data_IF_907249227100
#
_entry.id   IF_907249227100
#
_cell.length_a   1.000
_cell.length_b   1.000
_cell.length_c   1.000
_cell.angle_alpha   90.00
_cell.angle_beta   90.00
_cell.angle_gamma   90.00
#
_symmetry.space_group_name_H-M   'P 1'
#
loop_
_entity.id
_entity.type
_entity.pdbx_description
1 polymer ?
#
# COMPACT_ATOMS: atom_id res chain seq x y z
N UNK A 1 -50.56 42.15 38.62
CA UNK A 1 -49.38 41.45 38.60
C UNK A 1 -48.85 40.63 37.30
N UNK A 2 -47.61 41.32 37.10
CA UNK A 2 -47.07 41.13 36.36
C UNK A 2 -45.95 40.14 36.04
N UNK A 3 -46.66 38.35 36.29
CA UNK A 3 -45.66 37.37 36.13
C UNK A 3 -44.10 37.23 34.79
N UNK A 4 -43.49 37.13 35.27
CA UNK A 4 -42.45 37.40 34.88
C UNK A 4 -41.80 36.01 34.65
N UNK A 5 -41.83 35.05 32.87
CA UNK A 5 -41.07 33.68 32.75
C UNK A 5 -40.09 33.86 32.64
N UNK A 6 -38.64 33.44 33.48
CA UNK A 6 -37.40 33.40 32.83
C UNK A 6 -37.10 31.51 32.09
N UNK A 7 -36.95 31.88 31.09
CA UNK A 7 -36.68 31.44 30.27
C UNK A 7 -34.98 30.27 30.46
N UNK A 8 -34.81 29.50 31.35
CA UNK A 8 -33.00 28.79 31.51
C UNK A 8 -33.19 28.14 30.15
N UNK A 9 -32.30 28.68 29.66
CA UNK A 9 -31.85 28.22 28.03
C UNK A 9 -30.12 27.41 28.60
N UNK A 10 -30.66 25.80 28.73
CA UNK A 10 -29.48 24.99 28.85
C UNK A 10 -28.79 24.90 27.51
N UNK A 11 -27.48 25.50 27.45
CA UNK A 11 -27.18 25.14 25.95
C UNK A 11 -26.18 23.56 26.46
N UNK A 12 -26.74 22.79 26.01
CA UNK A 12 -25.61 21.26 25.66
C UNK A 12 -24.48 21.59 24.98
N UNK A 13 -23.35 21.79 25.77
CA UNK A 13 -22.06 21.37 24.90
C UNK A 13 -21.90 20.37 24.19
N UNK A 14 -22.25 19.62 23.12
CA UNK A 14 -21.51 18.73 22.64
C UNK A 14 -19.95 18.67 22.66
N UNK A 15 -19.27 18.10 23.90
CA UNK A 15 -18.21 17.21 23.69
C UNK A 15 -17.66 16.47 22.85
N UNK A 16 -17.22 17.25 21.90
CA UNK A 16 -16.53 16.23 20.88
C UNK A 16 -15.46 15.13 21.14
N UNK A 17 -15.33 14.46 21.92
CA UNK A 17 -14.08 13.54 21.85
C UNK A 17 -13.94 13.17 21.42
N UNK A 18 -12.61 13.56 20.58
CA UNK A 18 -11.70 12.84 18.98
C UNK A 18 -11.73 11.13 19.49
N UNK A 19 -12.43 10.41 19.31
CA UNK A 19 -12.88 8.65 18.90
C UNK A 19 -11.20 8.50 18.47
N UNK A 20 -10.15 8.33 19.71
CA UNK A 20 -9.02 7.67 19.24
C UNK A 20 -9.15 6.18 19.32
N UNK A 21 -9.69 6.21 18.29
CA UNK A 21 -9.75 4.40 17.87
C UNK A 21 -8.06 3.84 17.81
N UNK A 22 -8.08 3.50 19.07
CA UNK A 22 -6.59 2.80 19.19
C UNK A 22 -6.98 1.24 18.72
N UNK A 23 -7.30 1.08 17.36
CA UNK A 23 -7.76 -0.51 17.53
C UNK A 23 -5.40 -0.40 16.68
N UNK A 24 -5.49 -1.79 17.85
CA UNK A 24 -4.13 -2.13 17.97
C UNK A 24 -3.14 -1.58 18.65
N UNK A 25 -3.37 -0.54 19.27
CA UNK A 25 -2.45 0.34 19.65
C UNK A 25 -1.05 0.68 19.07
N UNK A 26 -1.02 0.42 17.86
CA UNK A 26 0.55 0.96 17.42
C UNK A 26 0.05 2.52 16.41
N UNK A 27 1.42 3.04 16.34
CA UNK A 27 1.28 5.01 16.36
C UNK A 27 2.09 4.47 14.98
N UNK A 28 1.46 5.18 13.72
CA UNK A 28 2.19 5.37 12.57
C UNK A 28 2.47 6.62 12.54
N UNK A 29 3.62 6.82 12.20
CA UNK A 29 4.32 8.58 12.00
C UNK A 29 4.77 8.17 10.76
N UNK A 30 4.25 8.91 10.00
CA UNK A 30 3.79 9.56 8.66
C UNK A 30 4.06 8.07 7.77
N UNK A 31 2.94 8.06 7.21
CA UNK A 31 2.86 7.04 5.85
C UNK A 31 2.93 7.97 4.66
N UNK A 32 4.47 7.59 4.06
CA UNK A 32 5.11 8.24 3.17
C UNK A 32 4.67 7.48 1.96
N UNK A 33 4.71 8.01 0.96
CA UNK A 33 4.76 8.15 -0.56
C UNK A 33 6.42 7.89 -1.00
N UNK A 34 6.72 6.56 -1.61
CA UNK A 34 7.44 6.73 -2.29
C UNK A 34 7.57 6.28 -4.04
N UNK A 35 8.54 7.07 -4.49
CA UNK A 35 8.41 7.15 -6.19
C UNK A 35 9.32 6.63 -6.93
N UNK A 36 8.56 5.93 -7.70
CA UNK A 36 9.30 5.09 -8.61
C UNK A 36 9.40 5.72 -9.89
N UNK A 37 10.65 6.45 -10.23
CA UNK A 37 10.84 7.04 -11.73
C UNK A 37 11.05 5.81 -12.69
N UNK A 38 10.26 5.73 -13.80
CA UNK A 38 10.41 5.13 -14.89
C UNK A 38 11.63 5.70 -15.74
N UNK A 39 12.81 5.17 -16.42
CA UNK A 39 13.27 5.57 -17.64
C UNK A 39 12.72 4.66 -18.79
N UNK A 40 13.40 5.03 -19.60
CA UNK A 40 13.07 4.44 -20.76
C UNK A 40 13.31 3.05 -20.86
N UNK A 41 13.15 2.25 -21.08
CA UNK A 41 13.40 0.55 -21.00
C UNK A 41 13.21 0.22 -22.31
N UNK A 42 14.73 -0.23 -22.74
CA UNK A 42 14.44 -0.91 -23.51
C UNK A 42 13.97 -2.88 -23.08
N UNK A 43 13.00 -3.09 -24.18
CA UNK A 43 12.69 -3.86 -23.91
C UNK A 43 12.62 -5.15 -25.45
N UNK A 44 13.20 -6.49 -25.32
CA UNK A 44 13.23 -7.37 -26.12
C UNK A 44 12.09 -8.00 -26.24
N UNK A 45 10.85 -7.61 -27.33
CA UNK A 45 9.66 -8.03 -27.75
C UNK A 45 9.57 -9.60 -27.67
N UNK A 46 10.65 -10.10 -28.14
CA UNK A 46 10.70 -12.19 -28.76
C UNK A 46 11.08 -12.90 -27.34
N UNK A 47 11.48 -12.54 -26.32
CA UNK A 47 11.78 -12.91 -24.78
C UNK A 47 10.21 -14.26 -24.63
N UNK A 48 10.11 -14.81 -23.93
CA UNK A 48 8.68 -15.80 -23.27
C UNK A 48 7.79 -15.07 -23.01
N UNK A 49 6.75 -15.23 -22.36
CA UNK A 49 5.76 -14.39 -22.00
C UNK A 49 5.91 -15.38 -20.35
N UNK A 50 5.82 -14.62 -19.34
CA UNK A 50 6.35 -14.79 -18.13
C UNK A 50 7.87 -14.12 -17.65
N UNK A 51 8.98 -13.83 -18.98
CA UNK A 51 9.60 -13.34 -18.80
C UNK A 51 9.81 -11.65 -17.77
N UNK A 52 10.99 -11.90 -17.27
CA UNK A 52 10.64 -10.02 -16.31
C UNK A 52 11.86 -9.60 -16.76
N UNK A 53 10.98 -8.26 -17.20
CA UNK A 53 11.96 -7.62 -18.01
C UNK A 53 12.55 -6.44 -17.58
N UNK A 54 11.75 -6.30 -16.63
CA UNK A 54 12.73 -5.18 -15.89
C UNK A 54 12.35 -5.15 -14.10
N UNK A 55 13.31 -4.82 -13.19
CA UNK A 55 12.60 -5.00 -11.81
C UNK A 55 13.48 -4.09 -11.23
N UNK A 56 12.52 -3.14 -10.71
CA UNK A 56 12.87 -2.13 -10.07
C UNK A 56 12.96 -2.66 -8.72
N UNK A 57 13.81 -1.68 -7.41
CA UNK A 57 13.61 -1.71 -5.78
C UNK A 57 13.71 -0.68 -5.30
N UNK A 58 12.20 -0.57 -4.73
CA UNK A 58 11.98 0.95 -3.80
C UNK A 58 12.63 0.80 -2.50
N UNK A 59 13.34 1.40 -1.77
CA UNK A 59 13.64 1.59 -0.53
C UNK A 59 12.62 1.90 0.43
N UNK A 60 11.47 1.21 0.99
CA UNK A 60 10.07 1.37 1.60
C UNK A 60 10.63 1.92 3.22
N UNK A 61 12.16 2.08 3.75
CA UNK A 61 12.49 2.23 5.09
C UNK A 61 11.91 3.75 5.11
N UNK A 62 11.62 3.81 6.08
CA UNK A 62 11.63 5.25 6.85
C UNK A 62 10.25 5.54 7.85
N UNK A 63 8.61 4.78 7.61
CA UNK A 63 7.65 5.31 8.52
C UNK A 63 7.76 4.71 9.73
N UNK A 64 8.43 4.64 10.98
CA UNK A 64 8.13 4.02 11.99
C UNK A 64 7.02 4.20 12.22
N UNK A 65 7.03 2.36 12.53
CA UNK A 65 5.62 1.93 13.56
C UNK A 65 5.98 1.32 14.58
N UNK A 66 5.41 1.97 15.79
CA UNK A 66 5.97 1.35 17.04
C UNK A 66 4.75 0.84 17.44
N UNK A 67 4.43 -0.54 17.61
CA UNK A 67 3.19 -1.27 18.77
C UNK A 67 4.24 -1.69 19.66
N UNK A 68 3.11 -1.22 20.92
CA UNK A 68 3.17 -1.25 22.10
C UNK A 68 3.62 -3.08 22.40
N UNK A 69 3.71 -3.67 23.21
CA UNK A 69 4.05 -5.22 24.12
C UNK A 69 2.16 -4.97 24.51
N UNK A 70 2.25 -5.96 23.82
CA UNK A 70 0.57 -6.57 24.24
C UNK A 70 -0.82 -6.08 23.79
N UNK A 71 -0.43 -5.34 22.53
CA UNK A 71 -1.89 -4.79 21.86
C UNK A 71 -2.41 -5.75 21.23
N UNK A 72 -3.75 -6.11 20.63
CA UNK A 72 -4.37 -6.79 20.09
C UNK A 72 -3.66 -7.75 18.76
N UNK A 73 -4.01 -8.61 18.15
CA UNK A 73 -3.65 -8.92 16.96
C UNK A 73 -4.09 -7.61 15.81
N UNK A 74 -3.04 -7.30 15.22
CA UNK A 74 -3.54 -6.31 14.11
C UNK A 74 -3.41 -6.74 12.66
N UNK A 75 -4.03 -6.42 11.75
CA UNK A 75 -3.73 -7.27 10.43
C UNK A 75 -2.72 -6.27 9.57
N UNK A 76 -1.80 -6.92 8.82
CA UNK A 76 -1.19 -6.16 8.05
C UNK A 76 -1.34 -6.59 6.50
N UNK A 77 -1.85 -5.31 5.36
CA UNK A 77 -2.41 -5.67 4.84
C UNK A 77 -1.97 -4.98 3.23
N UNK A 78 -1.96 -5.30 2.04
CA UNK A 78 -1.66 -4.49 1.26
C UNK A 78 -2.55 -4.63 -0.40
N UNK A 79 -2.49 -3.40 -0.84
CA UNK A 79 -3.47 -3.86 -2.11
C UNK A 79 -2.88 -2.66 -3.34
N UNK A 80 -3.26 -3.26 -4.41
CA UNK A 80 -3.20 -2.20 -5.95
C UNK A 80 -4.50 -1.35 -5.50
N UNK A 81 -3.89 -0.20 -6.38
CA UNK A 81 -4.83 1.06 -6.19
C UNK A 81 -4.63 1.58 -7.59
N UNK A 82 -5.66 2.63 -7.84
CA UNK A 82 -5.94 3.28 -9.32
C UNK A 82 -6.10 2.31 -10.38
N UNK A 83 -5.79 2.82 -11.49
CA UNK A 83 -5.25 2.03 -12.70
C UNK A 83 -4.82 0.82 -12.87
N UNK A 84 -3.82 0.41 -11.67
CA UNK A 84 -3.13 -0.71 -11.13
C UNK A 84 -4.00 -1.95 -10.98
N UNK A 85 -5.28 -1.98 -11.00
CA UNK A 85 -6.26 -2.98 -10.33
C UNK A 85 -6.71 -4.00 -11.01
N UNK A 86 -6.49 -3.82 -12.52
CA UNK A 86 -7.01 -4.97 -13.80
C UNK A 86 -5.69 -6.14 -13.83
N UNK A 87 -6.16 -7.28 -13.36
CA UNK A 87 -5.40 -8.54 -13.26
C UNK A 87 -5.24 -9.17 -14.76
N UNK A 88 -3.83 -9.51 -15.39
CA UNK A 88 -3.44 -10.03 -16.64
C UNK A 88 -2.78 -11.30 -16.17
N UNK A 89 -2.46 -11.61 -15.12
CA UNK A 89 -1.76 -12.77 -14.95
C UNK A 89 -1.54 -13.03 -13.74
N UNK A 90 -0.87 -14.18 -13.23
CA UNK A 90 -0.18 -15.08 -12.42
C UNK A 90 0.85 -15.37 -12.56
N UNK A 91 1.78 -15.88 -11.59
CA UNK A 91 3.06 -16.55 -11.33
C UNK A 91 3.42 -16.93 -9.80
N UNK A 92 4.61 -17.55 -9.60
CA UNK A 92 4.77 -18.31 -8.38
C UNK A 92 4.67 -17.64 -6.94
N UNK A 93 4.79 -16.00 -7.29
CA UNK A 93 5.10 -15.04 -6.26
C UNK A 93 3.44 -14.40 -5.79
N UNK A 94 2.56 -14.95 -7.07
CA UNK A 94 0.87 -14.00 -7.09
C UNK A 94 0.85 -13.43 -8.29
N UNK A 95 -0.40 -12.41 -8.21
CA UNK A 95 -0.98 -11.26 -9.18
C UNK A 95 0.09 -10.91 -10.01
N UNK A 96 -0.47 -10.66 -11.41
CA UNK A 96 0.63 -10.00 -11.94
C UNK A 96 -0.79 -8.84 -12.56
N UNK A 97 -0.69 -7.47 -12.90
CA UNK A 97 -1.72 -6.16 -13.05
C UNK A 97 -1.07 -5.56 -14.25
N UNK A 98 -2.22 -5.59 -14.97
CA UNK A 98 -2.24 -4.14 -16.04
C UNK A 98 -0.73 -2.84 -16.06
N UNK A 99 -0.32 -2.45 -16.61
CA UNK A 99 0.49 -1.94 -16.54
C UNK A 99 0.67 -0.47 -17.36
N UNK A 100 -0.56 -0.38 -18.65
CA UNK A 100 -1.03 0.22 -19.32
C UNK A 100 -0.27 0.16 -20.61
N UNK A 101 0.75 -0.68 -20.44
CA UNK A 101 1.17 -1.49 -21.86
C UNK A 101 0.81 -2.44 -22.44
N UNK A 102 -0.14 -2.44 -23.60
CA UNK A 102 -0.19 -4.34 -24.18
C UNK A 102 0.93 -5.35 -24.05
N UNK A 103 0.74 -6.30 -22.77
CA UNK A 103 1.54 -7.57 -23.32
C UNK A 103 2.09 -7.25 -22.11
N UNK A 104 2.72 -6.35 -21.13
CA UNK A 104 3.09 -6.05 -20.07
C UNK A 104 2.52 -6.01 -18.58
N UNK A 105 2.75 -6.96 -17.85
CA UNK A 105 2.28 -6.68 -16.48
C UNK A 105 3.13 -6.09 -15.60
N UNK A 106 2.50 -5.91 -14.53
CA UNK A 106 3.40 -5.31 -13.14
C UNK A 106 3.24 -6.00 -12.10
N UNK A 107 4.10 -6.64 -11.41
CA UNK A 107 3.97 -7.27 -10.47
C UNK A 107 4.95 -6.31 -8.98
N UNK A 108 4.05 -6.28 -8.15
CA UNK A 108 4.68 -5.63 -6.84
C UNK A 108 4.63 -6.60 -5.75
N UNK A 109 6.26 -6.48 -5.03
CA UNK A 109 6.37 -7.81 -4.24
C UNK A 109 7.38 -7.14 -2.88
N UNK A 110 6.34 -7.42 -1.93
CA UNK A 110 7.07 -6.88 -0.41
C UNK A 110 8.52 -8.46 -0.31
N UNK A 111 9.89 -7.91 -0.20
CA UNK A 111 10.40 -8.75 0.42
C UNK A 111 10.61 -9.12 1.32
N UNK A 112 9.84 -8.35 2.58
CA UNK A 112 10.16 -9.03 4.03
C UNK A 112 9.37 -9.89 4.39
N UNK A 113 8.23 -9.69 3.65
CA UNK A 113 6.89 -10.81 3.40
C UNK A 113 7.09 -12.11 2.85
N UNK A 114 8.25 -12.63 2.69
CA UNK A 114 8.59 -13.91 1.51
C UNK A 114 8.30 -13.71 0.77
N UNK A 115 8.19 -12.19 -0.02
CA UNK A 115 8.76 -11.78 -1.60
C UNK A 115 6.87 -11.98 -1.56
N UNK A 116 6.14 -11.88 -1.54
CA UNK A 116 4.89 -11.89 -1.63
C UNK A 116 4.56 -10.92 -2.63
N UNK A 117 3.22 -11.28 -3.44
CA UNK A 117 2.99 -10.09 -4.71
C UNK A 117 1.32 -9.39 -4.05
N UNK A 118 1.48 -7.92 -4.24
CA UNK A 118 0.34 -7.30 -3.71
C UNK A 118 -0.53 -7.46 -4.54
N UNK A 119 -1.99 -7.93 -4.10
CA UNK A 119 -2.64 -7.63 -2.79
C UNK A 119 -1.89 -9.21 -2.10
N UNK A 120 -1.93 -8.62 -0.22
CA UNK A 120 -1.75 -9.73 0.60
C UNK A 120 -1.80 -9.24 2.02
N UNK A 121 -2.68 -10.14 2.40
CA UNK A 121 -3.04 -10.49 3.84
C UNK A 121 -2.01 -11.00 5.05
N UNK A 122 -1.93 -10.57 6.06
CA UNK A 122 -0.98 -11.41 6.78
C UNK A 122 -1.39 -11.25 8.42
N UNK A 123 -1.89 -11.65 9.42
CA UNK A 123 -2.45 -11.51 10.90
C UNK A 123 -0.92 -11.16 11.07
N UNK A 124 -0.78 -10.16 12.44
CA UNK A 124 0.34 -9.98 13.19
C UNK A 124 0.28 -10.75 14.16
N UNK A 125 1.18 -11.26 15.17
CA UNK A 125 1.22 -11.88 16.12
C UNK A 125 1.11 -11.06 17.42
N UNK A 126 0.26 -11.21 18.58
CA UNK A 126 0.22 -10.49 19.82
C UNK A 126 1.37 -10.34 20.66
N UNK A 127 2.26 -9.36 20.66
CA UNK A 127 3.20 -9.33 21.88
C UNK A 127 4.30 -8.85 21.32
N UNK A 128 4.67 -8.81 19.74
CA UNK A 128 6.38 -8.74 19.31
C UNK A 128 6.11 -7.33 18.82
N UNK A 129 6.93 -6.30 19.25
CA UNK A 129 7.62 -5.26 18.70
C UNK A 129 7.67 -5.10 16.91
N UNK A 130 6.89 -4.64 16.22
CA UNK A 130 7.19 -4.30 14.73
C UNK A 130 7.31 -3.00 14.66
N UNK A 131 8.63 -3.16 13.85
CA UNK A 131 9.25 -1.99 13.42
C UNK A 131 8.58 -1.79 11.73
N UNK A 132 8.75 -0.83 11.40
CA UNK A 132 8.66 -0.83 10.03
C UNK A 132 10.08 -0.85 10.04
N UNK A 133 10.78 -1.61 9.18
CA UNK A 133 12.12 -2.24 8.91
C UNK A 133 12.90 -0.38 8.13
N UNK A 134 14.17 -0.41 9.03
CA UNK A 134 14.97 0.34 8.11
C UNK A 134 15.56 -0.38 6.59
N UNK A 135 15.16 -1.64 6.31
CA UNK A 135 15.63 -2.11 5.78
C UNK A 135 14.75 -2.60 4.11
N UNK A 136 13.32 -2.49 4.65
CA UNK A 136 12.33 -2.93 3.60
C UNK A 136 12.45 -2.22 2.81
N UNK A 137 12.76 -3.04 1.70
CA UNK A 137 12.48 -3.14 0.23
C UNK A 137 11.11 -3.84 -0.31
N UNK A 138 10.95 -2.71 -1.45
CA UNK A 138 9.61 -3.02 -2.17
C UNK A 138 10.12 -3.62 -3.82
N UNK A 139 9.83 -4.36 -4.16
CA UNK A 139 10.18 -4.83 -5.27
C UNK A 139 9.09 -4.64 -6.75
N UNK A 140 9.39 -3.84 -7.78
CA UNK A 140 8.55 -3.87 -8.84
C UNK A 140 9.32 -4.18 -9.97
N UNK A 141 8.70 -5.31 -10.54
CA UNK A 141 8.92 -6.14 -11.75
C UNK A 141 7.66 -5.56 -12.81
N UNK A 142 8.27 -5.62 -13.94
CA UNK A 142 7.49 -5.30 -15.57
C UNK A 142 7.91 -6.93 -16.19
N UNK A 143 6.65 -7.70 -16.31
CA UNK A 143 6.76 -8.93 -16.60
C UNK A 143 5.42 -9.05 -17.97
N UNK A 144 6.55 -9.88 -19.15
CA UNK A 144 6.03 -10.10 -19.93
C UNK A 144 4.61 -10.78 -20.29
N UNK A 145 3.56 -10.58 -19.97
CA UNK A 145 1.98 -11.57 -20.34
C UNK A 145 1.53 -11.42 -21.45
N UNK A 146 2.22 -10.91 -22.47
CA UNK A 146 1.61 -11.58 -24.21
C UNK A 146 2.19 -10.47 -25.19
N UNK A 147 1.65 -10.87 -26.33
CA UNK A 147 2.69 -9.70 -27.27
C UNK A 147 2.50 -8.16 -27.04
N UNK A 148 3.45 -7.80 -26.99
CA UNK A 148 3.77 -6.24 -27.07
C UNK A 148 3.22 -5.81 -27.53
N UNK A 149 2.21 -4.12 -27.48
CA UNK A 149 1.60 -3.42 -28.33
C UNK A 149 2.19 -2.41 -27.84
N UNK A 150 0.82 -1.40 -28.35
CA UNK A 150 1.19 -0.16 -28.12
C UNK A 150 0.50 0.54 -26.74
N UNK A 151 0.97 1.42 -26.16
CA UNK A 151 0.14 2.04 -24.73
C UNK A 151 1.80 2.82 -23.75
N UNK A 152 1.07 3.06 -22.95
CA UNK A 152 1.68 3.83 -21.73
C UNK A 152 1.57 3.67 -20.36
N UNK A 153 2.77 2.76 -20.01
CA UNK A 153 2.67 2.77 -19.02
C UNK A 153 1.99 3.61 -17.96
N UNK A 154 0.84 3.24 -16.59
CA UNK A 154 0.21 3.98 -16.15
C UNK A 154 1.17 4.76 -14.93
N UNK A 155 0.95 5.60 -14.52
CA UNK A 155 1.47 6.79 -13.30
C UNK A 155 0.41 7.01 -12.03
N UNK A 156 0.99 7.55 -11.48
CA UNK A 156 0.30 7.49 -9.71
C UNK A 156 0.38 6.50 -9.14
N UNK A 157 -0.31 6.72 -8.18
CA UNK A 157 -0.51 5.35 -6.63
C UNK A 157 -0.86 3.98 -7.14
N UNK A 158 0.20 3.14 -7.53
CA UNK A 158 -0.24 1.57 -7.75
C UNK A 158 0.10 0.94 -6.99
N UNK A 159 0.42 1.23 -5.09
CA UNK A 159 -0.33 -0.10 -4.40
C UNK A 159 -0.03 1.22 -3.21
N UNK A 160 -0.68 0.50 -1.76
CA UNK A 160 -0.51 0.83 -1.03
C UNK A 160 -0.64 -0.68 0.64
N UNK A 161 0.70 0.03 1.64
CA UNK A 161 0.44 -0.82 2.53
C UNK A 161 -0.02 -0.60 3.72
N UNK A 162 -0.97 -1.29 4.44
CA UNK A 162 -1.51 -0.99 5.86
C UNK A 162 -1.17 -1.87 6.72
N UNK A 163 -1.64 -1.20 7.88
CA UNK A 163 -1.82 -1.74 9.52
C UNK A 163 -2.78 -1.67 9.91
N UNK A 164 -3.69 -2.64 9.68
CA UNK A 164 -5.21 -2.43 9.94
C UNK A 164 -5.94 -1.23 9.12
N UNK A 165 -6.39 -0.17 9.93
CA UNK A 165 -6.75 1.42 9.12
C UNK A 165 -6.06 2.39 8.84
N UNK A 166 -4.89 1.73 8.81
CA UNK A 166 -3.47 2.90 9.24
C UNK A 166 -2.82 2.63 7.72
N UNK A 167 -2.54 3.69 6.96
CA UNK A 167 -1.74 3.45 5.69
C UNK A 167 -0.09 3.70 6.19
N UNK A 168 0.06 2.81 6.38
CA UNK A 168 2.21 2.62 6.24
C UNK A 168 2.95 3.59 5.48
N UNK A 169 2.37 2.85 4.30
CA UNK A 169 2.85 3.47 2.62
C UNK A 169 2.58 3.10 2.19
N UNK A 170 2.54 4.20 0.76
CA UNK A 170 2.36 4.01 -0.51
C UNK A 170 3.42 4.03 -1.54
N UNK A 171 3.33 3.20 -2.76
CA UNK A 171 3.94 3.06 -4.27
C UNK A 171 3.57 4.53 -4.93
N UNK A 172 4.07 4.91 -5.75
CA UNK A 172 3.74 5.78 -6.39
C UNK A 172 5.06 5.65 -7.85
N UNK A 173 4.52 5.57 -9.25
CA UNK A 173 4.92 5.12 -10.40
C UNK A 173 4.84 6.75 -10.91
N UNK A 174 5.82 6.66 -11.65
CA UNK A 174 6.32 8.34 -12.37
C UNK A 174 6.84 7.88 -13.90
N UNK A 175 6.38 8.45 -14.80
CA UNK A 175 7.23 8.31 -16.17
C UNK A 175 7.47 9.56 -16.70
#
# INVERSE_FOLDING_TARGET
MRNYFLAISTAFAAIYSPSIFAASGCVVIDGKTYELNLASMPIDPDVDVGTVLYTARVDTSGPKLTCPLNTARGKYSSQMLGSFQTLVGTNAYGNIYASGIDGIGIQIRDLEQSAKAVPYETSMDSGALYYWSTDKKTQIQFIKTGKIGTGTSYTGLAAQFKLDSWVVAKISIKT
#
